data_IF_034504632268
#
_entry.id   IF_034504632268
#
_cell.length_a   1.000
_cell.length_b   1.000
_cell.length_c   1.000
_cell.angle_alpha   90.00
_cell.angle_beta   90.00
_cell.angle_gamma   90.00
#
_symmetry.space_group_name_H-M   'P 1'
#
loop_
_entity.id
_entity.type
_entity.pdbx_description
1 polymer ?
#
# COMPACT_ATOMS: atom_id res chain seq x y z
N UNK A 1 2.03 1.68 7.65
CA UNK A 1 2.11 0.07 6.38
C UNK A 1 3.15 -0.75 7.31
N UNK A 2 2.68 -2.22 7.39
CA UNK A 2 3.27 -2.96 8.54
C UNK A 2 4.70 -3.13 7.68
N UNK A 3 5.85 -2.72 8.03
CA UNK A 3 6.62 -2.85 7.64
C UNK A 3 7.26 -3.80 8.31
N UNK A 4 8.51 -4.47 7.98
CA UNK A 4 9.48 -5.58 8.28
C UNK A 4 11.14 -5.16 8.20
N UNK A 5 11.92 -5.45 9.21
CA UNK A 5 13.48 -5.61 8.97
C UNK A 5 13.76 -6.39 8.13
N UNK A 6 14.47 -6.17 7.06
CA UNK A 6 15.06 -7.39 6.03
C UNK A 6 16.64 -7.72 6.63
N UNK A 7 16.71 -9.20 6.89
CA UNK A 7 17.82 -9.64 7.20
C UNK A 7 18.11 -11.05 6.23
N UNK A 8 19.46 -10.49 5.77
CA UNK A 8 20.02 -11.62 5.01
C UNK A 8 20.62 -12.95 5.10
N UNK A 9 20.13 -14.10 4.76
CA UNK A 9 20.40 -15.17 5.32
C UNK A 9 21.00 -16.51 4.34
N UNK A 10 21.55 -17.13 4.72
CA UNK A 10 21.92 -18.40 3.61
C UNK A 10 21.33 -19.51 3.62
N UNK A 11 20.48 -19.52 3.07
CA UNK A 11 19.47 -20.70 2.60
C UNK A 11 18.10 -20.47 2.43
N UNK A 12 17.04 -21.05 2.07
CA UNK A 12 15.45 -20.67 1.68
C UNK A 12 15.83 -19.47 1.08
N UNK A 13 14.64 -18.98 0.27
CA UNK A 13 14.33 -17.70 -0.49
C UNK A 13 13.48 -16.98 0.68
N UNK A 14 12.42 -16.95 1.29
CA UNK A 14 11.75 -16.06 2.10
C UNK A 14 11.52 -16.72 3.33
N UNK A 15 11.59 -16.66 4.77
CA UNK A 15 11.02 -16.12 5.68
C UNK A 15 10.53 -15.11 6.24
N UNK A 16 8.93 -15.29 6.60
CA UNK A 16 8.54 -14.06 7.65
C UNK A 16 8.51 -15.20 8.61
N UNK A 17 8.45 -13.66 9.82
CA UNK A 17 8.69 -13.85 11.11
C UNK A 17 7.94 -12.91 11.23
N UNK A 18 6.57 -13.06 12.13
CA UNK A 18 6.21 -11.79 12.97
C UNK A 18 5.05 -12.53 13.98
N UNK A 19 4.44 -12.04 14.36
CA UNK A 19 3.17 -12.23 15.34
C UNK A 19 1.92 -12.78 14.48
N UNK A 20 0.91 -13.97 14.95
CA UNK A 20 0.83 -14.82 14.50
C UNK A 20 -0.60 -13.84 13.79
N UNK A 21 -0.97 -12.82 13.99
CA UNK A 21 -2.04 -12.14 13.83
C UNK A 21 -2.00 -11.28 12.20
N UNK A 22 -0.38 -10.84 12.12
CA UNK A 22 0.24 -10.14 11.07
C UNK A 22 0.22 -11.69 9.93
N UNK A 23 0.88 -12.85 10.06
CA UNK A 23 0.83 -14.03 9.74
C UNK A 23 -0.24 -14.63 8.96
N UNK A 24 -1.32 -14.32 9.24
CA UNK A 24 -3.11 -14.52 9.02
C UNK A 24 -3.05 -14.88 7.67
N UNK A 25 -2.60 -13.45 7.04
CA UNK A 25 -2.38 -13.28 5.64
C UNK A 25 -1.63 -13.88 4.44
N UNK A 26 -0.80 -14.48 5.02
CA UNK A 26 0.58 -15.47 4.26
C UNK A 26 0.39 -16.59 4.22
N UNK A 27 0.06 -17.77 2.85
CA UNK A 27 0.53 -18.53 3.01
C UNK A 27 1.95 -19.11 2.15
N UNK A 28 2.62 -20.17 2.74
CA UNK A 28 3.58 -20.81 2.33
C UNK A 28 3.63 -21.09 0.61
N UNK A 29 4.32 -20.50 0.37
CA UNK A 29 4.46 -20.61 -1.75
C UNK A 29 3.78 -19.15 -2.29
N UNK A 30 3.23 -18.41 -1.24
CA UNK A 30 2.58 -16.97 -1.71
C UNK A 30 4.13 -16.64 -2.71
N UNK A 31 3.83 -15.42 -3.69
CA UNK A 31 5.22 -14.47 -4.16
C UNK A 31 4.73 -13.43 -3.58
N UNK A 32 5.69 -12.67 -3.42
CA UNK A 32 5.87 -11.24 -2.81
C UNK A 32 6.62 -10.24 -3.18
N UNK A 33 6.40 -9.22 -3.15
CA UNK A 33 7.30 -7.88 -3.43
C UNK A 33 7.97 -7.37 -2.16
N UNK A 34 8.85 -7.38 -2.08
CA UNK A 34 9.59 -6.35 -0.76
C UNK A 34 9.78 -5.28 -1.33
N UNK A 35 9.48 -4.33 -1.03
CA UNK A 35 9.57 -2.74 -1.51
C UNK A 35 10.22 -2.36 -0.48
N UNK A 36 11.22 -1.50 -0.67
CA UNK A 36 11.73 -0.40 0.44
C UNK A 36 11.30 0.72 0.95
N UNK A 37 11.25 0.65 1.98
CA UNK A 37 10.54 1.89 2.82
C UNK A 37 11.24 3.03 3.23
N UNK A 38 12.42 3.03 2.83
CA UNK A 38 13.74 3.87 2.59
C UNK A 38 13.28 5.23 1.35
N UNK A 39 13.66 6.87 1.78
CA UNK A 39 14.17 7.27 0.54
C UNK A 39 14.63 7.42 -0.79
N UNK A 40 15.99 6.70 -0.32
CA UNK A 40 17.04 6.45 -1.31
C UNK A 40 16.99 5.54 -2.72
N UNK A 41 16.10 4.30 -2.51
CA UNK A 41 16.53 3.55 -3.56
C UNK A 41 15.01 3.11 -3.63
N UNK A 42 13.90 3.01 -4.53
CA UNK A 42 13.16 2.57 -5.10
C UNK A 42 13.10 0.85 -5.70
N UNK A 43 13.45 0.41 -5.16
CA UNK A 43 14.30 -1.47 -5.46
C UNK A 43 12.75 -2.35 -4.97
N UNK A 44 12.61 -3.52 -5.96
CA UNK A 44 11.70 -4.60 -5.10
C UNK A 44 12.08 -5.71 -5.30
N UNK A 45 12.64 -6.62 -4.33
CA UNK A 45 12.63 -8.06 -4.67
C UNK A 45 11.47 -8.37 -4.46
N UNK A 46 11.42 -9.62 -5.64
CA UNK A 46 10.40 -10.40 -5.70
C UNK A 46 11.03 -11.87 -5.08
N UNK A 47 10.22 -12.40 -3.88
CA UNK A 47 10.39 -13.64 -3.35
C UNK A 47 9.35 -14.59 -3.16
N UNK A 48 9.83 -15.91 -3.28
CA UNK A 48 8.40 -16.86 -2.50
C UNK A 48 8.82 -17.03 -1.22
N UNK A 49 7.53 -17.18 -0.47
CA UNK A 49 7.34 -17.68 0.66
C UNK A 49 7.70 -19.12 0.93
N UNK A 50 8.99 -19.73 2.03
CA UNK A 50 8.77 -20.99 2.49
C UNK A 50 9.02 -21.08 3.17
N UNK A 51 9.01 -20.47 4.15
CA UNK A 51 8.31 -20.40 6.26
C UNK A 51 7.87 -19.00 6.61
N UNK A 52 7.18 -19.29 7.52
CA UNK A 52 6.15 -18.40 8.15
C UNK A 52 6.37 -18.52 9.67
N UNK A 53 7.01 -18.27 10.43
CA UNK A 53 7.64 -18.00 12.20
C UNK A 53 7.11 -17.37 12.76
N UNK A 54 6.33 -17.93 14.06
CA UNK A 54 5.68 -17.16 14.64
C UNK A 54 6.91 -16.53 15.60
N UNK A 55 6.74 -15.12 15.89
CA UNK A 55 7.98 -14.35 16.57
C UNK A 55 7.03 -13.04 17.21
N UNK A 56 8.05 -12.25 18.14
CA UNK A 56 8.08 -10.78 18.70
C UNK A 56 8.12 -10.01 17.55
N UNK A 57 9.36 -10.12 17.40
CA UNK A 57 9.77 -9.40 15.61
C UNK A 57 8.90 -9.38 14.30
N UNK A 58 8.78 -8.09 13.92
CA UNK A 58 8.26 -8.24 12.25
C UNK A 58 9.83 -8.72 11.45
N UNK A 59 10.05 -9.42 11.24
CA UNK A 59 11.46 -9.69 10.32
C UNK A 59 11.31 -10.41 9.24
N UNK A 60 11.95 -10.40 8.06
CA UNK A 60 11.81 -10.80 7.05
C UNK A 60 13.65 -11.58 6.33
N UNK A 61 13.50 -12.51 6.44
CA UNK A 61 14.92 -13.36 6.17
C UNK A 61 14.77 -13.63 4.37
N UNK A 62 15.47 -13.21 3.71
CA UNK A 62 15.90 -13.36 2.07
C UNK A 62 17.04 -13.79 2.62
N UNK A 63 17.44 -14.85 1.27
CA UNK A 63 18.36 -15.06 0.40
C UNK A 63 19.80 -14.44 0.19
N UNK A 64 20.99 -13.85 0.72
CA UNK A 64 21.45 -13.27 0.57
C UNK A 64 21.55 -12.79 -1.21
N UNK A 65 21.94 -13.77 -1.70
CA UNK A 65 22.39 -13.69 -3.72
C UNK A 65 20.86 -13.00 -3.92
N UNK A 66 19.96 -12.97 -3.36
CA UNK A 66 18.26 -12.73 -3.76
C UNK A 66 18.42 -10.50 -3.51
N UNK A 67 19.04 -10.17 -2.77
CA UNK A 67 19.28 -8.97 -1.93
C UNK A 67 19.32 -7.86 -3.21
N UNK A 68 20.00 -7.84 -4.33
CA UNK A 68 20.09 -6.96 -5.38
C UNK A 68 20.76 -5.92 -4.57
N UNK A 69 20.30 -4.98 -4.47
CA UNK A 69 20.66 -3.61 -3.60
C UNK A 69 20.39 -3.45 -2.49
N UNK A 70 19.86 -3.61 -1.56
CA UNK A 70 19.38 -3.66 -0.34
C UNK A 70 20.31 -4.13 0.63
N UNK A 71 20.14 -3.40 1.87
CA UNK A 71 21.24 -3.54 2.73
C UNK A 71 20.36 -4.30 4.01
N UNK A 72 21.36 -5.05 5.10
CA UNK A 72 20.90 -5.88 5.34
C UNK A 72 20.10 -4.53 7.16
N UNK A 73 19.00 -4.77 7.63
CA UNK A 73 18.44 -4.02 7.97
C UNK A 73 17.51 -2.83 7.72
N UNK A 74 17.66 -3.17 6.50
CA UNK A 74 16.56 -2.32 5.38
C UNK A 74 15.51 -2.50 5.48
N UNK A 75 14.50 -1.66 6.52
CA UNK A 75 12.87 -1.44 6.57
C UNK A 75 12.20 -2.01 5.08
N UNK A 76 11.09 -2.71 4.82
CA UNK A 76 10.49 -3.16 3.76
C UNK A 76 9.20 -3.36 4.06
N UNK A 77 8.32 -3.39 3.16
CA UNK A 77 6.98 -3.47 3.28
C UNK A 77 6.78 -4.44 2.22
N UNK A 78 5.52 -5.42 2.37
CA UNK A 78 5.38 -6.41 1.59
C UNK A 78 4.20 -6.74 0.67
N UNK A 79 4.19 -6.79 -0.47
CA UNK A 79 3.06 -6.73 -1.41
C UNK A 79 2.65 -7.91 -1.93
N UNK A 80 2.00 -8.82 -1.67
CA UNK A 80 1.39 -10.38 -2.63
C UNK A 80 0.84 -9.77 -3.81
N UNK A 81 1.82 -10.92 -4.97
CA UNK A 81 1.41 -10.62 -6.13
C UNK A 81 1.52 -12.19 -6.35
N UNK A 82 0.73 -12.36 -7.58
CA UNK A 82 0.22 -13.62 -8.29
C UNK A 82 0.86 -14.14 -9.65
N UNK A 83 2.39 -14.04 -10.05
CA UNK A 83 2.81 -14.38 -10.76
C UNK A 83 2.35 -15.22 -11.99
N UNK A 84 2.32 -14.69 -13.43
CA UNK A 84 1.73 -15.54 -14.27
C UNK A 84 2.67 -16.60 -14.92
N UNK A 85 2.33 -17.45 -15.41
CA UNK A 85 3.31 -18.91 -15.93
C UNK A 85 4.06 -17.86 -17.20
N UNK A 86 5.16 -17.35 -17.75
CA UNK A 86 6.12 -17.33 -18.86
C UNK A 86 5.39 -18.18 -20.00
N UNK A 87 4.93 -17.66 -21.46
CA UNK A 87 4.73 -18.18 -22.66
C UNK A 87 5.99 -18.07 -22.78
N UNK A 88 6.67 -17.39 -23.03
CA UNK A 88 8.44 -17.26 -23.59
C UNK A 88 9.18 -16.19 -22.77
N UNK A 89 10.62 -16.82 -22.69
CA UNK A 89 11.57 -16.15 -21.84
C UNK A 89 12.83 -15.84 -22.93
N UNK A 90 13.26 -14.74 -23.04
CA UNK A 90 14.28 -14.29 -23.67
C UNK A 90 15.27 -14.37 -22.48
N UNK A 91 16.87 -14.87 -22.80
CA UNK A 91 17.75 -14.55 -22.16
C UNK A 91 19.11 -14.68 -22.79
N UNK A 92 19.08 -13.53 -22.78
CA UNK A 92 20.94 -12.73 -23.19
C UNK A 92 21.98 -13.52 -22.71
N UNK A 93 22.68 -13.94 -23.56
CA UNK A 93 23.49 -14.85 -23.22
C UNK A 93 25.33 -13.82 -24.29
N UNK A 94 25.91 -13.70 -23.29
CA UNK A 94 27.85 -13.32 -24.03
C UNK A 94 28.04 -13.80 -25.19
N UNK A 95 27.83 -13.06 -26.48
CA UNK A 95 28.76 -13.37 -27.85
C UNK A 95 30.01 -14.63 -27.54
N UNK A 96 30.76 -14.24 -26.37
CA UNK A 96 31.93 -15.17 -26.12
C UNK A 96 31.78 -16.51 -25.73
N UNK A 97 30.49 -16.83 -25.41
CA UNK A 97 30.33 -18.25 -25.16
C UNK A 97 29.87 -19.08 -26.69
N UNK A 98 31.15 -20.05 -27.24
CA UNK A 98 30.75 -20.19 -29.07
C UNK A 98 30.13 -21.54 -28.85
N UNK A 99 29.79 -22.21 -27.58
CA UNK A 99 28.92 -23.14 -27.36
C UNK A 99 27.79 -23.05 -27.54
N UNK A 100 26.98 -22.09 -27.47
CA UNK A 100 25.33 -21.21 -27.06
C UNK A 100 25.81 -20.62 -27.95
N UNK A 101 24.53 -21.19 -29.47
CA UNK A 101 24.01 -20.58 -30.64
C UNK A 101 22.71 -19.60 -30.08
N UNK A 102 21.77 -18.63 -30.81
CA UNK A 102 20.91 -17.92 -30.80
C UNK A 102 20.17 -19.09 -31.28
N UNK A 103 18.96 -18.94 -30.77
CA UNK A 103 17.39 -19.70 -30.77
C UNK A 103 16.37 -20.45 -29.73
N UNK A 104 16.26 -21.31 -29.79
CA UNK A 104 15.22 -22.50 -29.03
C UNK A 104 15.94 -22.90 -28.19
N UNK A 105 15.93 -23.13 -27.04
CA UNK A 105 17.04 -24.06 -25.80
C UNK A 105 15.65 -24.59 -24.91
N UNK A 106 14.14 -24.45 -25.13
CA UNK A 106 13.50 -24.95 -24.07
C UNK A 106 13.88 -26.48 -23.45
N UNK A 107 14.36 -26.88 -24.66
CA UNK A 107 14.07 -28.28 -24.40
C UNK A 107 15.53 -28.78 -22.68
N UNK A 108 16.55 -28.10 -23.25
CA UNK A 108 17.54 -28.13 -22.76
C UNK A 108 18.09 -27.25 -21.19
N UNK A 109 17.42 -25.93 -21.75
CA UNK A 109 17.65 -25.17 -20.14
C UNK A 109 16.33 -25.39 -19.12
N UNK A 110 15.02 -25.82 -19.80
CA UNK A 110 13.62 -25.09 -19.33
C UNK A 110 13.62 -26.38 -17.72
N UNK A 111 14.76 -27.58 -17.32
CA UNK A 111 14.62 -28.44 -16.62
C UNK A 111 15.41 -27.53 -15.40
N UNK A 112 16.32 -27.22 -15.68
CA UNK A 112 16.99 -26.43 -14.55
C UNK A 112 16.59 -25.32 -13.89
N UNK A 113 15.11 -24.32 -14.54
CA UNK A 113 14.86 -23.16 -14.40
C UNK A 113 13.14 -23.31 -13.80
N UNK A 114 12.97 -24.75 -14.38
CA UNK A 114 11.61 -24.87 -13.69
C UNK A 114 10.95 -24.51 -12.38
N UNK A 115 10.02 -23.53 -12.41
CA UNK A 115 9.33 -22.87 -11.17
C UNK A 115 10.19 -21.60 -10.36
N UNK A 116 11.35 -21.73 -11.39
CA UNK A 116 11.71 -20.44 -10.87
C UNK A 116 11.28 -19.22 -11.31
N UNK A 117 10.86 -18.25 -10.39
CA UNK A 117 10.45 -17.06 -10.23
C UNK A 117 11.76 -16.06 -11.15
N UNK A 118 11.66 -15.32 -12.35
CA UNK A 118 12.02 -14.59 -13.08
C UNK A 118 11.72 -13.19 -13.15
N UNK A 119 12.73 -12.15 -13.01
CA UNK A 119 12.24 -11.04 -13.33
C UNK A 119 13.49 -10.08 -14.82
N UNK A 120 13.38 -8.81 -14.94
CA UNK A 120 13.97 -8.40 -16.00
C UNK A 120 15.25 -7.95 -15.28
N UNK A 121 16.32 -8.37 -16.19
CA UNK A 121 17.66 -8.34 -15.63
C UNK A 121 18.19 -9.01 -14.36
N UNK A 122 17.41 -9.97 -14.09
CA UNK A 122 17.85 -10.95 -13.35
C UNK A 122 18.88 -11.61 -13.98
N UNK A 123 19.94 -12.26 -13.43
CA UNK A 123 21.07 -13.37 -13.73
C UNK A 123 20.86 -14.38 -13.60
N UNK A 124 20.46 -15.48 -14.42
CA UNK A 124 20.11 -17.13 -14.29
C UNK A 124 21.20 -18.08 -14.63
N UNK A 125 21.50 -18.66 -13.90
CA UNK A 125 22.37 -19.35 -13.95
C UNK A 125 21.45 -21.26 -14.94
N UNK A 126 22.02 -21.54 -15.31
CA UNK A 126 21.09 -23.12 -16.16
C UNK A 126 22.21 -24.07 -16.51
N UNK A 127 21.73 -25.00 -16.32
CA UNK A 127 22.92 -26.46 -16.93
C UNK A 127 22.24 -26.63 -17.92
N UNK A 128 23.30 -27.08 -18.98
CA UNK A 128 23.23 -27.31 -20.37
C UNK A 128 24.06 -28.91 -20.27
N UNK A 129 23.58 -29.88 -20.65
CA UNK A 129 23.31 -31.17 -20.79
C UNK A 129 24.60 -31.33 -21.82
N UNK A 130 26.17 -32.21 -21.43
CA UNK A 130 27.28 -32.59 -22.25
C UNK A 130 27.20 -33.74 -22.57
N UNK A 131 27.67 -34.28 -23.52
CA UNK A 131 27.74 -35.50 -24.08
C UNK A 131 29.21 -36.28 -23.49
N UNK A 132 30.15 -35.36 -24.12
CA UNK A 132 31.39 -35.79 -22.82
C UNK A 132 31.58 -35.71 -21.40
N UNK A 133 30.51 -35.49 -20.89
CA UNK A 133 30.50 -36.03 -18.58
C UNK A 133 29.28 -34.75 -18.32
N UNK A 134 30.29 -33.99 -17.17
CA UNK A 134 29.67 -32.80 -16.38
C UNK A 134 29.28 -32.59 -17.10
N UNK A 135 27.77 -31.57 -16.64
CA UNK A 135 26.97 -30.87 -17.03
C UNK A 135 27.81 -29.13 -16.91
N UNK A 136 27.83 -28.50 -18.10
CA UNK A 136 28.17 -26.84 -18.38
C UNK A 136 27.50 -26.03 -17.48
N UNK A 137 27.76 -25.10 -17.23
CA UNK A 137 26.59 -24.15 -16.04
C UNK A 137 26.95 -22.88 -17.16
N UNK A 138 25.83 -22.81 -18.01
CA UNK A 138 25.78 -21.22 -18.52
C UNK A 138 25.07 -20.42 -17.67
N UNK A 139 25.73 -18.95 -17.82
CA UNK A 139 24.93 -17.75 -17.12
C UNK A 139 24.40 -16.59 -18.68
N UNK A 140 23.42 -16.02 -17.90
CA UNK A 140 22.16 -15.41 -18.76
C UNK A 140 21.51 -14.47 -18.47
N UNK A 141 21.34 -13.19 -18.67
CA UNK A 141 20.49 -12.27 -18.45
C UNK A 141 19.02 -12.18 -18.78
N UNK A 142 17.87 -12.12 -18.06
CA UNK A 142 16.08 -12.72 -18.48
C UNK A 142 16.46 -10.82 -19.49
N UNK A 143 16.21 -11.06 -20.84
CA UNK A 143 16.05 -9.58 -21.43
C UNK A 143 14.62 -9.23 -21.53
N UNK A 144 13.94 -10.22 -21.72
CA UNK A 144 12.45 -10.29 -22.08
C UNK A 144 11.54 -11.42 -21.66
N UNK A 145 10.25 -11.48 -21.43
CA UNK A 145 9.32 -12.48 -21.23
C UNK A 145 8.31 -11.74 -21.68
N UNK A 146 7.39 -12.88 -22.13
CA UNK A 146 5.66 -12.94 -22.64
C UNK A 146 4.79 -14.01 -21.45
N UNK A 147 4.18 -12.90 -20.47
CA UNK A 147 3.71 -11.72 -20.38
C UNK A 147 4.89 -10.92 -19.63
N UNK A 148 4.59 -9.77 -19.65
CA UNK A 148 6.14 -9.03 -19.02
C UNK A 148 6.14 -9.62 -17.53
N UNK A 149 7.33 -9.63 -16.99
CA UNK A 149 7.83 -9.98 -15.72
C UNK A 149 7.72 -9.22 -14.22
N UNK A 150 7.69 -9.63 -13.00
CA UNK A 150 7.66 -10.78 -12.86
C UNK A 150 6.74 -11.77 -13.17
N UNK A 151 7.51 -12.98 -13.68
CA UNK A 151 6.97 -14.18 -14.31
C UNK A 151 7.33 -15.38 -13.35
N UNK A 152 6.59 -16.49 -13.30
CA UNK A 152 7.37 -18.07 -13.14
C UNK A 152 8.00 -18.79 -14.84
N UNK A 153 8.77 -19.72 -14.65
CA UNK A 153 9.43 -21.11 -15.71
C UNK A 153 8.17 -21.33 -15.00
N UNK A 154 7.31 -21.65 -15.97
CA UNK A 154 6.13 -23.58 -15.86
C UNK A 154 6.32 -24.29 -17.52
N UNK A 155 5.55 -25.43 -17.32
CA UNK A 155 5.92 -26.48 -18.09
C UNK A 155 5.51 -25.84 -19.37
N UNK A 156 4.53 -24.65 -19.67
CA UNK A 156 4.16 -24.35 -20.95
C UNK A 156 5.42 -23.30 -21.52
N UNK A 157 6.40 -22.70 -20.63
CA UNK A 157 7.04 -21.96 -21.28
C UNK A 157 7.84 -22.27 -22.33
N UNK A 158 8.25 -21.59 -23.53
CA UNK A 158 9.48 -21.47 -23.90
C UNK A 158 10.36 -20.94 -23.42
N UNK A 159 12.30 -21.18 -23.75
CA UNK A 159 13.07 -20.31 -23.10
C UNK A 159 13.95 -20.53 -24.73
N UNK A 160 14.05 -18.97 -25.28
CA UNK A 160 14.84 -18.38 -26.05
C UNK A 160 16.30 -17.57 -26.07
N UNK A 161 17.43 -18.08 -26.66
CA UNK A 161 18.68 -17.56 -26.20
C UNK A 161 18.65 -16.50 -27.35
N UNK A 162 19.54 -15.19 -26.94
CA UNK A 162 19.97 -14.08 -27.43
C UNK A 162 21.49 -14.42 -27.11
N UNK A 163 21.64 -13.64 -28.26
CA UNK A 163 23.32 -13.50 -28.38
C UNK A 163 23.88 -11.67 -28.71
N UNK A 164 24.51 -11.42 -27.18
CA UNK A 164 24.64 -9.97 -27.13
C UNK A 164 26.24 -9.84 -26.79
N UNK A 165 26.90 -9.03 -27.24
CA UNK A 165 28.25 -8.43 -26.63
C UNK A 165 28.04 -8.21 -25.43
N UNK A 166 29.39 -8.13 -24.76
CA UNK A 166 29.04 -7.62 -23.42
C UNK A 166 29.19 -6.10 -22.77
N UNK A 167 29.25 -5.52 -23.66
CA UNK A 167 28.88 -3.83 -23.58
C UNK A 167 27.16 -3.90 -23.74
N UNK A 168 26.68 -4.44 -25.13
CA UNK A 168 24.89 -4.79 -24.93
C UNK A 168 24.10 -5.40 -23.80
N UNK A 169 25.42 -6.41 -23.25
CA UNK A 169 24.61 -6.64 -21.99
C UNK A 169 24.61 -5.96 -20.57
N UNK A 170 25.34 -5.14 -20.62
CA UNK A 170 25.82 -3.82 -19.59
C UNK A 170 24.76 -3.22 -19.42
N UNK A 171 24.17 -2.64 -21.12
CA UNK A 171 23.53 -1.41 -21.28
C UNK A 171 21.70 -2.44 -20.98
N UNK A 172 21.45 -3.34 -21.14
CA UNK A 172 20.51 -3.65 -21.77
C UNK A 172 20.25 -4.16 -19.89
N UNK A 173 21.35 -4.90 -18.77
CA UNK A 173 21.31 -4.58 -17.59
C UNK A 173 20.57 -3.16 -16.84
N UNK A 174 21.01 -2.38 -17.40
CA UNK A 174 20.89 -0.63 -16.85
C UNK A 174 19.50 -0.81 -17.09
N UNK A 175 19.41 -0.82 -18.25
CA UNK A 175 17.62 -0.14 -19.14
C UNK A 175 16.69 -1.36 -18.30
N UNK A 176 16.89 -2.77 -17.47
CA UNK A 176 16.32 -3.42 -17.11
C UNK A 176 16.07 -2.74 -15.51
N UNK A 177 17.27 -2.67 -14.99
CA UNK A 177 16.85 -1.72 -13.57
C UNK A 177 16.41 -0.67 -13.29
N UNK A 178 15.73 0.56 -14.58
CA UNK A 178 15.11 0.90 -14.62
C UNK A 178 13.84 0.70 -14.81
N UNK A 179 13.63 0.04 -15.29
CA UNK A 179 12.38 -0.91 -15.88
C UNK A 179 11.72 -1.26 -14.53
N UNK A 180 12.05 -1.85 -13.59
CA UNK A 180 11.60 -2.30 -12.47
C UNK A 180 11.72 -1.60 -11.36
N UNK A 181 12.56 -0.08 -11.40
CA UNK A 181 12.44 1.08 -10.77
C UNK A 181 11.24 1.90 -10.80
N UNK A 182 10.80 1.58 -12.03
CA UNK A 182 9.69 2.37 -12.83
C UNK A 182 7.92 1.42 -12.22
N UNK A 183 8.48 0.39 -12.12
CA UNK A 183 7.37 -0.71 -11.83
C UNK A 183 6.67 -0.65 -10.23
N UNK A 184 7.89 -0.32 -9.33
CA UNK A 184 7.70 0.30 -7.70
C UNK A 184 6.62 1.15 -8.14
N UNK A 185 6.94 2.59 -8.70
CA UNK A 185 6.23 3.67 -9.09
C UNK A 185 4.56 3.01 -9.29
N UNK A 186 4.46 2.29 -10.42
CA UNK A 186 3.21 1.75 -10.71
C UNK A 186 2.58 1.15 -9.70
N UNK A 187 3.09 0.04 -9.00
CA UNK A 187 2.70 -0.65 -7.94
C UNK A 187 1.99 0.09 -6.89
N UNK A 188 3.01 1.22 -6.38
CA UNK A 188 2.72 2.42 -5.41
C UNK A 188 1.23 3.05 -5.73
N UNK A 189 1.39 3.73 -7.06
CA UNK A 189 0.27 4.36 -7.55
C UNK A 189 -1.28 3.02 -7.55
N UNK A 190 -1.07 1.94 -7.91
CA UNK A 190 -2.66 1.38 -8.25
C UNK A 190 -2.51 0.45 -6.64
N UNK A 191 -1.93 0.94 -5.74
CA UNK A 191 -2.31 1.01 -4.04
C UNK A 191 -2.75 2.10 -3.73
N UNK A 192 -2.79 3.33 -4.06
CA UNK A 192 -3.08 4.53 -4.00
C UNK A 192 -4.91 4.39 -4.92
N UNK A 193 -4.93 3.59 -6.14
CA UNK A 193 -5.83 3.53 -6.90
C UNK A 193 -6.64 2.73 -6.04
N UNK A 194 -6.46 2.07 -5.38
CA UNK A 194 -7.61 0.68 -4.83
C UNK A 194 -8.16 1.10 -3.58
N UNK A 195 -7.30 2.12 -3.08
CA UNK A 195 -8.21 2.89 -2.38
C UNK A 195 -9.10 3.86 -2.50
N UNK A 196 -8.93 4.28 -3.52
CA UNK A 196 -9.85 5.10 -4.40
C UNK A 196 -11.08 4.81 -5.10
N UNK A 197 -11.07 3.30 -5.56
CA UNK A 197 -12.10 2.42 -5.97
C UNK A 197 -12.65 1.65 -4.49
N UNK A 198 -12.30 1.67 -4.08
CA UNK A 198 -12.87 1.05 -2.32
C UNK A 198 -13.53 2.15 -1.65
N UNK A 199 -12.94 3.78 -1.51
CA UNK A 199 -14.03 5.18 -1.79
C UNK A 199 -15.20 4.88 -2.58
N UNK A 200 -14.92 4.50 -3.45
CA UNK A 200 -16.02 4.71 -4.87
C UNK A 200 -17.14 3.46 -4.55
N UNK A 201 -16.48 2.00 -3.79
CA UNK A 201 -17.18 0.96 -3.18
C UNK A 201 -18.52 1.15 -2.32
N UNK A 202 -18.02 2.19 -1.37
CA UNK A 202 -18.58 2.09 0.20
C UNK A 202 -19.98 3.65 -0.61
N UNK A 203 -19.40 4.23 -1.42
CA UNK A 203 -20.49 5.34 -2.03
C UNK A 203 -21.92 4.46 -3.13
N UNK A 204 -20.87 3.73 -4.13
CA UNK A 204 -21.74 3.48 -4.95
C UNK A 204 -23.26 2.09 -4.48
N UNK A 205 -22.98 1.66 -2.81
CA UNK A 205 -23.41 0.62 -2.05
C UNK A 205 -24.19 1.54 -1.25
N UNK A 206 -24.45 2.63 -0.84
CA UNK A 206 -25.05 3.71 0.09
C UNK A 206 -25.05 3.58 1.27
N UNK A 207 -23.32 2.90 1.75
CA UNK A 207 -23.35 2.25 3.04
C UNK A 207 -24.16 3.41 4.55
N UNK A 208 -24.58 2.73 5.51
CA UNK A 208 -24.88 3.35 6.56
C UNK A 208 -24.05 4.26 7.22
N UNK A 209 -23.74 5.47 7.99
CA UNK A 209 -23.05 6.30 8.56
C UNK A 209 -23.71 7.06 9.21
N UNK A 210 -22.52 6.93 10.89
CA UNK A 210 -22.92 8.01 11.35
C UNK A 210 -22.10 8.96 12.03
N UNK A 211 -22.44 10.54 12.42
CA UNK A 211 -21.51 11.17 12.78
C UNK A 211 -21.69 11.49 14.52
N UNK A 212 -20.75 11.94 14.92
CA UNK A 212 -20.41 12.08 16.67
C UNK A 212 -19.79 13.47 16.30
N UNK A 213 -20.80 14.51 16.86
CA UNK A 213 -20.21 15.99 17.21
C UNK A 213 -19.79 16.27 18.30
N UNK A 214 -18.41 17.26 18.86
CA UNK A 214 -17.93 17.61 20.16
C UNK A 214 -17.68 18.85 19.88
N UNK A 215 -18.43 19.66 20.76
CA UNK A 215 -18.09 21.13 20.81
C UNK A 215 -16.79 21.57 21.69
N UNK A 216 -16.23 22.68 21.32
CA UNK A 216 -15.21 23.24 22.14
C UNK A 216 -15.22 24.65 22.04
N UNK A 217 -14.32 25.03 23.11
CA UNK A 217 -13.61 26.32 23.32
C UNK A 217 -12.64 26.90 21.94
N UNK A 218 -12.54 27.46 21.11
CA UNK A 218 -11.58 27.73 20.39
C UNK A 218 -10.40 28.35 20.80
N UNK A 219 -9.99 28.17 22.07
CA UNK A 219 -8.46 28.61 22.48
C UNK A 219 -8.01 28.14 21.61
N UNK A 220 -7.00 27.13 21.34
CA UNK A 220 -5.76 26.27 20.27
C UNK A 220 -6.31 25.16 19.55
N UNK A 221 -7.49 25.14 18.30
CA UNK A 221 -7.83 24.22 17.55
C UNK A 221 -6.70 23.62 17.16
N UNK A 222 -5.61 24.54 16.47
CA UNK A 222 -4.27 23.34 15.96
C UNK A 222 -3.89 22.24 17.01
N UNK A 223 -3.94 23.14 18.01
CA UNK A 223 -3.18 21.95 19.26
C UNK A 223 -4.09 20.98 19.34
N UNK A 224 -5.57 21.09 19.35
CA UNK A 224 -6.55 19.97 19.12
C UNK A 224 -6.56 18.91 18.08
N UNK A 225 -6.44 19.38 16.90
CA UNK A 225 -5.82 18.77 16.07
C UNK A 225 -4.86 17.76 16.05
N UNK A 226 -3.60 18.38 16.29
CA UNK A 226 -2.83 17.54 16.49
C UNK A 226 -3.11 16.15 17.55
N UNK A 227 -2.82 16.48 18.59
CA UNK A 227 -4.29 15.24 19.43
C UNK A 227 -4.56 14.63 19.40
N UNK A 228 -6.13 15.22 17.60
CA UNK A 228 -7.05 14.28 17.53
C UNK A 228 -5.95 12.92 16.41
N UNK A 229 -4.83 13.79 15.83
CA UNK A 229 -4.11 12.93 14.77
C UNK A 229 -3.94 11.83 15.97
N UNK A 230 -3.34 12.22 17.12
CA UNK A 230 -2.79 10.83 17.80
C UNK A 230 -3.55 9.79 18.45
N UNK A 231 -4.79 10.20 18.73
CA UNK A 231 -5.67 9.59 19.37
C UNK A 231 -5.73 8.22 17.77
N UNK A 232 -6.11 8.50 16.54
CA UNK A 232 -5.86 7.98 15.55
C UNK A 232 -4.62 7.28 15.31
N UNK A 233 -3.29 7.50 15.64
CA UNK A 233 -2.33 6.90 15.57
C UNK A 233 -2.16 5.29 15.64
N UNK A 234 -2.17 4.42 14.32
CA UNK A 234 -1.56 3.29 13.66
C UNK A 234 -3.13 2.93 12.69
N UNK A 235 -4.13 3.84 12.32
CA UNK A 235 -4.73 3.93 11.40
C UNK A 235 -4.17 4.40 10.06
N UNK A 236 -4.52 3.88 8.88
CA UNK A 236 -4.17 4.40 7.52
C UNK A 236 -4.60 5.25 7.16
N UNK A 237 -4.04 5.87 6.95
CA UNK A 237 -4.60 7.78 6.54
C UNK A 237 -5.04 7.77 4.87
N UNK A 238 -6.04 8.02 4.35
CA UNK A 238 -6.28 7.49 3.24
C UNK A 238 -5.99 8.89 2.40
N UNK A 239 -6.16 10.04 3.28
CA UNK A 239 -6.28 11.68 2.86
C UNK A 239 -5.63 12.29 3.54
N UNK A 240 -4.75 12.95 2.78
CA UNK A 240 -3.35 13.64 3.79
C UNK A 240 -4.09 14.71 4.85
N UNK A 241 -3.73 14.94 6.21
CA UNK A 241 -3.99 15.73 6.50
C UNK A 241 -4.64 17.28 6.07
N UNK A 242 -5.17 17.87 6.07
CA UNK A 242 -5.83 19.08 5.49
C UNK A 242 -5.71 20.12 6.80
N UNK A 243 -4.61 21.47 6.85
CA UNK A 243 -5.16 22.61 7.47
C UNK A 243 -5.53 23.61 6.77
N UNK A 244 -6.08 24.68 7.44
CA UNK A 244 -6.61 26.02 6.22
C UNK A 244 -6.91 27.09 7.81
N UNK A 245 -6.16 28.10 7.24
CA UNK A 245 -6.68 29.51 8.59
C UNK A 245 -7.07 30.16 7.36
N UNK A 246 -7.91 31.51 7.83
CA UNK A 246 -8.63 31.36 6.95
C UNK A 246 -8.56 33.48 7.83
N UNK A 247 -8.37 33.14 8.89
CA UNK A 247 -7.88 34.57 9.56
C UNK A 247 -7.15 34.63 10.50
N UNK A 248 -5.94 34.54 10.78
CA UNK A 248 -4.98 34.59 11.85
C UNK A 248 -5.43 35.30 13.02
N UNK A 249 -6.26 36.34 13.17
CA UNK A 249 -6.58 37.49 14.12
C UNK A 249 -7.89 36.55 15.18
N UNK A 250 -8.94 35.73 14.03
CA UNK A 250 -10.14 35.82 14.32
C UNK A 250 -9.71 34.06 14.73
N UNK A 251 -8.99 33.46 14.30
CA UNK A 251 -8.45 32.13 14.64
C UNK A 251 -9.26 31.06 14.01
N UNK A 252 -10.45 31.79 13.17
CA UNK A 252 -10.96 30.86 12.16
C UNK A 252 -10.00 29.50 11.22
N UNK A 253 -10.30 28.42 11.80
CA UNK A 253 -9.38 27.16 11.32
C UNK A 253 -10.36 25.92 11.02
N UNK A 254 -9.75 25.61 9.86
CA UNK A 254 -10.32 24.33 9.43
C UNK A 254 -9.37 23.58 9.38
N UNK A 255 -9.79 22.07 10.16
CA UNK A 255 -8.46 20.70 9.55
C UNK A 255 -9.55 19.19 9.07
N UNK A 256 -9.39 18.60 8.23
CA UNK A 256 -9.73 17.26 8.09
C UNK A 256 -8.87 16.92 7.97
N UNK A 257 -9.29 14.79 8.23
CA UNK A 257 -8.35 13.73 7.90
C UNK A 257 -9.20 12.53 7.80
N UNK A 258 -8.65 11.93 6.62
CA UNK A 258 -9.46 10.50 6.71
C UNK A 258 -8.58 9.40 7.04
N UNK A 259 -9.07 8.52 7.83
CA UNK A 259 -8.76 6.99 7.94
C UNK A 259 -9.45 6.03 7.77
N UNK A 260 -8.58 4.65 7.60
CA UNK A 260 -9.08 3.51 6.98
C UNK A 260 -8.90 3.02 8.26
N UNK A 261 -10.39 2.08 9.21
CA UNK A 261 -10.57 1.60 10.13
C UNK A 261 -10.79 0.09 9.33
N UNK A 262 -9.63 -0.54 9.48
CA UNK A 262 -9.65 -2.29 9.45
C UNK A 262 -10.04 -3.08 10.91
N UNK A 263 -11.02 -3.84 11.21
CA UNK A 263 -11.44 -4.26 12.18
C UNK A 263 -11.00 -5.86 11.59
N UNK A 264 -11.60 -6.19 10.81
CA UNK A 264 -11.21 -7.35 10.25
C UNK A 264 -11.30 -7.10 8.64
N UNK A 265 -10.82 -8.64 7.61
CA UNK A 265 -11.04 -8.70 6.61
C UNK A 265 -12.15 -8.15 5.55
N UNK A 266 -12.89 -8.59 6.21
CA UNK A 266 -14.58 -7.96 5.79
C UNK A 266 -15.15 -6.84 6.41
N UNK A 267 -14.67 -6.00 7.24
CA UNK A 267 -15.17 -5.26 8.24
C UNK A 267 -14.31 -3.93 8.27
N UNK A 268 -15.10 -2.87 6.92
CA UNK A 268 -13.98 -1.91 6.27
C UNK A 268 -14.92 -0.47 6.60
N UNK A 269 -14.29 0.31 7.53
CA UNK A 269 -14.68 1.61 7.76
C UNK A 269 -14.19 2.81 7.49
N UNK A 270 -14.89 4.14 7.38
CA UNK A 270 -14.31 5.09 7.03
C UNK A 270 -14.54 6.18 8.11
N UNK A 271 -13.21 6.58 8.79
CA UNK A 271 -13.27 7.35 9.57
C UNK A 271 -13.18 9.14 9.21
N UNK A 272 -14.00 9.99 8.77
CA UNK A 272 -13.54 11.60 8.72
C UNK A 272 -13.86 12.18 9.79
N UNK A 273 -12.65 12.71 10.30
CA UNK A 273 -12.88 13.63 11.37
C UNK A 273 -12.39 15.34 10.45
N UNK A 274 -13.19 16.06 11.13
CA UNK A 274 -13.13 17.42 10.78
C UNK A 274 -13.23 18.51 11.99
N UNK A 275 -12.33 19.26 11.61
CA UNK A 275 -12.31 20.45 13.11
C UNK A 275 -12.42 21.47 12.77
N UNK A 276 -13.86 22.23 12.97
CA UNK A 276 -13.89 23.73 12.42
C UNK A 276 -13.69 24.51 13.87
N UNK A 277 -12.98 25.99 13.46
CA UNK A 277 -13.74 26.90 15.22
C UNK A 277 -13.36 28.43 14.67
N UNK A 278 -13.93 29.49 14.60
CA UNK A 278 -13.81 30.51 15.12
C UNK A 278 -12.76 31.30 16.13
N UNK A 279 -13.47 32.79 16.40
CA UNK A 279 -13.12 33.20 17.64
C UNK A 279 -13.26 33.58 19.10
N UNK A 280 -14.20 32.23 19.04
CA UNK A 280 -15.01 32.01 20.45
C UNK A 280 -15.20 30.78 20.59
N UNK A 281 -15.64 30.09 19.43
CA UNK A 281 -15.84 28.46 19.93
C UNK A 281 -15.64 27.65 18.50
N UNK A 282 -15.45 26.26 18.29
CA UNK A 282 -15.39 25.26 17.49
C UNK A 282 -16.26 24.20 17.73
N UNK A 283 -16.14 23.08 16.37
CA UNK A 283 -16.74 22.55 16.61
C UNK A 283 -16.00 21.10 15.76
N UNK A 284 -15.98 20.02 16.44
CA UNK A 284 -15.21 18.65 15.45
C UNK A 284 -16.04 17.44 15.42
N UNK A 285 -16.13 16.97 14.36
CA UNK A 285 -17.45 15.90 14.03
C UNK A 285 -16.62 14.59 13.88
N UNK A 286 -16.64 13.45 14.06
CA UNK A 286 -16.31 12.53 13.47
C UNK A 286 -16.89 11.40 13.15
N UNK A 287 -17.33 11.31 11.56
CA UNK A 287 -18.02 10.87 10.58
C UNK A 287 -17.58 9.19 10.55
N UNK A 288 -18.38 8.34 10.71
CA UNK A 288 -17.46 6.56 10.51
C UNK A 288 -19.18 6.08 9.69
N UNK A 289 -18.53 5.67 8.37
CA UNK A 289 -19.37 4.74 7.35
C UNK A 289 -18.48 3.94 7.05
N UNK A 290 -19.43 2.80 6.83
CA UNK A 290 -19.10 0.97 6.75
C UNK A 290 -20.70 0.80 6.68
N UNK A 291 -20.35 -0.85 6.37
CA UNK A 291 -21.55 -1.89 6.13
C UNK A 291 -22.23 -1.98 6.91
N UNK A 292 -22.24 -1.79 8.29
CA UNK A 292 -22.98 -2.00 9.64
C UNK A 292 -23.19 -1.63 10.06
N UNK A 293 -24.60 -1.18 10.28
CA UNK A 293 -24.71 0.38 11.37
C UNK A 293 -24.38 0.12 12.79
N UNK A 294 -24.01 -1.12 13.69
CA UNK A 294 -23.80 -1.45 14.66
C UNK A 294 -22.25 -1.27 14.93
N UNK A 295 -21.48 -1.71 14.07
CA UNK A 295 -20.03 -1.48 14.12
C UNK A 295 -19.50 -0.38 13.84
N UNK A 296 -20.36 0.75 13.04
CA UNK A 296 -20.08 2.07 13.02
C UNK A 296 -20.45 2.63 14.16
N UNK A 297 -21.56 2.18 15.27
CA UNK A 297 -21.63 2.50 16.41
C UNK A 297 -20.73 2.06 17.24
N UNK A 298 -20.55 0.94 17.25
CA UNK A 298 -19.23 0.88 18.60
C UNK A 298 -17.75 1.29 17.96
N UNK A 299 -17.77 1.66 17.07
CA UNK A 299 -16.01 2.55 16.52
C UNK A 299 -16.34 3.76 16.69
N UNK A 300 -17.48 4.00 17.43
CA UNK A 300 -17.96 5.81 17.50
C UNK A 300 -17.56 5.77 19.16
N UNK A 301 -18.25 4.95 19.89
CA UNK A 301 -18.31 4.13 21.47
C UNK A 301 -16.85 4.42 21.42
N UNK A 302 -15.94 3.56 20.85
CA UNK A 302 -14.49 2.97 21.46
C UNK A 302 -13.47 4.33 21.26
N UNK A 303 -13.81 5.40 20.32
CA UNK A 303 -12.89 6.52 20.52
C UNK A 303 -13.78 7.54 21.13
N UNK A 304 -14.85 7.55 21.33
CA UNK A 304 -15.81 8.36 22.69
C UNK A 304 -14.68 8.90 23.76
N UNK A 305 -14.31 7.96 24.55
CA UNK A 305 -14.01 8.21 25.33
C UNK A 305 -12.25 8.90 25.65
N UNK A 306 -11.39 8.37 24.63
CA UNK A 306 -10.24 8.68 24.10
C UNK A 306 -10.18 10.50 24.28
N UNK A 307 -11.07 10.78 22.92
CA UNK A 307 -11.53 12.23 22.49
C UNK A 307 -11.64 12.70 23.36
N UNK A 308 -12.84 12.63 24.43
CA UNK A 308 -13.43 13.11 25.25
C UNK A 308 -12.17 13.53 26.73
N UNK A 309 -11.17 12.43 26.92
CA UNK A 309 -9.96 12.60 27.73
C UNK A 309 -9.20 13.80 27.45
N UNK A 310 -9.21 13.84 25.65
CA UNK A 310 -8.89 15.25 25.74
C UNK A 310 -8.41 16.62 26.03
N UNK A 311 -7.99 16.74 27.13
CA UNK A 311 -8.30 18.26 28.41
C UNK A 311 -8.09 19.71 27.69
N UNK A 312 -9.07 20.14 28.30
CA UNK A 312 -8.88 21.59 27.31
C UNK A 312 -9.89 21.63 26.54
N UNK A 313 -10.72 21.58 26.43
CA UNK A 313 -11.72 22.16 24.71
C UNK A 313 -13.58 21.70 25.47
N UNK A 314 -13.27 20.50 25.18
CA UNK A 314 -14.58 19.83 24.66
C UNK A 314 -15.52 19.65 25.83
N UNK A 315 -16.72 20.82 25.75
CA UNK A 315 -17.61 20.84 26.95
C UNK A 315 -18.75 20.35 26.60
N UNK A 316 -19.41 20.24 25.78
CA UNK A 316 -20.29 18.59 25.74
C UNK A 316 -20.52 17.98 24.33
N UNK A 317 -21.07 16.71 25.03
CA UNK A 317 -21.31 15.64 23.91
C UNK A 317 -22.63 16.14 23.23
N UNK A 318 -23.13 16.23 22.03
CA UNK A 318 -24.59 16.07 21.66
C UNK A 318 -24.78 15.25 20.36
N UNK A 319 -25.14 14.57 20.60
CA UNK A 319 -26.29 14.22 19.17
C UNK A 319 -25.86 13.33 18.30
N UNK A 320 -26.16 12.02 17.98
CA UNK A 320 -26.16 11.46 16.78
C UNK A 320 -26.66 12.05 15.25
N UNK A 321 -25.85 12.40 14.51
CA UNK A 321 -26.51 13.32 13.46
C UNK A 321 -26.52 12.42 12.07
N UNK A 322 -27.62 12.99 11.69
CA UNK A 322 -27.79 13.00 10.01
C UNK A 322 -27.15 13.55 9.32
N UNK A 323 -26.81 13.69 8.01
CA UNK A 323 -26.78 14.92 7.29
C UNK A 323 -27.15 16.02 7.58
N UNK A 324 -26.53 16.64 8.64
CA UNK A 324 -27.23 18.03 9.04
C UNK A 324 -26.38 18.96 9.19
N UNK A 325 -26.48 20.67 9.36
CA UNK A 325 -25.90 21.64 9.77
C UNK A 325 -25.50 21.44 11.11
N UNK A 326 -23.78 21.44 10.99
CA UNK A 326 -22.63 21.90 12.49
C UNK A 326 -23.23 22.71 13.27
N UNK A 327 -23.70 23.60 12.34
CA UNK A 327 -24.40 24.74 13.56
C UNK A 327 -25.43 25.36 13.98
N UNK A 328 -26.33 24.82 13.19
CA UNK A 328 -28.16 24.59 13.70
C UNK A 328 -28.56 23.32 13.64
N UNK A 329 -28.16 22.42 13.26
CA UNK A 329 -28.83 21.14 13.38
C UNK A 329 -30.18 21.04 12.26
N UNK A 330 -29.83 21.82 11.04
CA UNK A 330 -31.22 21.79 10.30
C UNK A 330 -30.59 20.93 9.29
N UNK A 331 -31.26 20.34 8.28
CA UNK A 331 -31.04 19.28 7.76
C UNK A 331 -30.40 19.92 6.22
N UNK A 332 -29.38 19.14 5.67
CA UNK A 332 -28.30 19.88 4.12
C UNK A 332 -28.90 19.23 3.19
N UNK A 333 -29.06 19.95 2.14
CA UNK A 333 -29.40 19.12 1.15
C UNK A 333 -28.65 18.74 0.72
N UNK A 334 -27.90 17.86 0.71
CA UNK A 334 -26.33 17.58 0.13
C UNK A 334 -27.14 17.36 -1.76
N UNK A 335 -27.44 17.67 -2.35
CA UNK A 335 -27.64 17.83 -3.59
C UNK A 335 -27.31 19.23 -3.97
N UNK A 336 -27.00 20.27 -3.57
CA UNK A 336 -27.22 21.54 -3.45
C UNK A 336 -25.01 21.72 -3.26
N UNK A 337 -24.78 21.16 -2.68
CA UNK A 337 -23.32 21.03 -2.50
C UNK A 337 -22.57 21.48 -4.16
N UNK A 338 -21.35 22.42 -3.42
CA UNK A 338 -20.72 23.16 -4.91
C UNK A 338 -19.46 22.10 -5.17
N UNK A 339 -18.66 22.45 -5.83
CA UNK A 339 -17.33 21.42 -6.28
C UNK A 339 -16.52 22.00 -5.37
N UNK A 340 -16.28 22.38 -4.11
CA UNK A 340 -15.19 22.24 -3.22
C UNK A 340 -16.08 21.75 -2.09
N UNK A 341 -17.15 21.06 -2.43
CA UNK A 341 -17.85 20.42 -1.28
C UNK A 341 -18.67 21.05 0.31
N UNK A 342 -18.52 22.29 -0.40
CA UNK A 342 -19.33 23.44 0.45
C UNK A 342 -20.83 23.43 0.52
N UNK A 343 -21.79 23.75 1.33
CA UNK A 343 -23.22 24.13 1.28
C UNK A 343 -23.71 25.33 2.37
N UNK A 344 -24.17 26.03 1.81
CA UNK A 344 -24.63 26.93 2.84
C UNK A 344 -25.97 26.06 3.47
N UNK A 345 -26.00 26.04 4.59
CA UNK A 345 -27.70 25.42 5.12
C UNK A 345 -28.55 26.66 4.92
N UNK A 346 -29.74 26.05 4.68
CA UNK A 346 -30.75 26.93 3.98
C UNK A 346 -31.78 27.50 5.37
N UNK A 347 -31.44 27.14 6.62
CA UNK A 347 -31.94 27.42 8.10
C UNK A 347 -31.05 28.52 8.33
N UNK A 348 -29.45 28.71 9.14
CA UNK A 348 -28.83 29.22 9.80
C UNK A 348 -28.14 30.50 8.99
N UNK A 349 -27.70 30.22 7.01
CA UNK A 349 -26.99 30.64 6.41
C UNK A 349 -25.68 30.16 6.18
N UNK A 350 -25.35 29.65 7.56
CA UNK A 350 -24.17 29.30 7.26
C UNK A 350 -23.13 28.20 7.11
N UNK A 351 -21.96 28.59 5.89
CA UNK A 351 -21.54 27.50 4.87
C UNK A 351 -20.84 26.33 6.02
N UNK A 352 -21.04 25.38 5.28
CA UNK A 352 -21.01 23.69 5.97
C UNK A 352 -20.36 23.14 4.94
N UNK A 353 -18.98 22.90 5.18
CA UNK A 353 -18.09 21.63 4.74
C UNK A 353 -18.77 20.24 4.33
N UNK A 354 -18.92 19.60 4.24
CA UNK A 354 -19.94 18.20 4.23
C UNK A 354 -18.93 17.37 3.92
N UNK A 355 -19.00 16.14 4.24
CA UNK A 355 -17.92 15.25 5.13
C UNK A 355 -17.71 14.91 3.70
N UNK A 356 -15.81 14.18 3.37
CA UNK A 356 -15.75 14.27 2.10
C UNK A 356 -16.47 13.07 1.34
N UNK A 357 -16.83 11.89 2.69
CA UNK A 357 -17.27 10.53 2.20
C UNK A 357 -18.96 11.34 1.58
N UNK A 358 -19.57 11.93 1.98
CA UNK A 358 -20.59 12.63 1.36
C UNK A 358 -20.55 13.65 0.39
N UNK A 359 -19.11 14.27 -0.42
CA UNK A 359 -18.50 15.10 -1.05
C UNK A 359 -18.48 14.44 -2.49
N UNK A 360 -17.97 12.79 -3.06
CA UNK A 360 -17.48 12.25 -3.88
C UNK A 360 -18.17 11.52 -4.05
#
# INVERSE_FOLDING_TARGET
>A
MQTYKLIPQFRDNCVIQAQEEMLTNYTIGDTIFLISNLPTKKFSIISKIEALEIGNESLIFIDQRNLEVFGEGDEVYILKYNPAEALEVHISVSDDHTLLTKGDWTTNIKPSLLNKLIDLGQEVSFLIPWEGGTPIIGTGLISSTLPNPPVYIGDRTRILLDKDSNEELSDLKRERIKIKENRVDILEKQKEQNIIEFIKMIKHQNFPYKGQKYLFKATNPKQLFTSVLNVFKGLKIIEDPIEKHYDDKEQDYLASVVYLHKESPNVLQLIDVQIMSNDTTGTMIIWVTGENEELITDTLKRYDSKISDLQEGLEQRVEVISAQCPECGGDLDIKKIDINGTIECNYCGKISKIPKALRY
#
